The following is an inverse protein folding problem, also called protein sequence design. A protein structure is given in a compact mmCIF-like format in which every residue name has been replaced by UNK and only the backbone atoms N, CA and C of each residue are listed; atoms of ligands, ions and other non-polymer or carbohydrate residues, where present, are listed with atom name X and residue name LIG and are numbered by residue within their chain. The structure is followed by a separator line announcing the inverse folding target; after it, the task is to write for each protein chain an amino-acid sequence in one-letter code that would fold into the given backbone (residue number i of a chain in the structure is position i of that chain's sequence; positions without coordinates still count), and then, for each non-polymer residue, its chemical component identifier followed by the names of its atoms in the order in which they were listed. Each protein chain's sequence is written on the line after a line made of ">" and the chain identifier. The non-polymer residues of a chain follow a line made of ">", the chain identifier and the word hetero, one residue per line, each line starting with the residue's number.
data_IF_388265146434
#
_entry.id   IF_388265146434
#
_cell.length_a   1.000
_cell.length_b   1.000
_cell.length_c   1.000
_cell.angle_alpha   90.00
_cell.angle_beta   90.00
_cell.angle_gamma   90.00
#
_symmetry.space_group_name_H-M   'P 1'
#
loop_
_entity.id
_entity.type
_entity.pdbx_description
1 polymer ?
#
# COMPACT_ATOMS: atom_id res chain seq x y z
N UNK A 1 -7.10 10.45 15.37
CA UNK A 1 -5.99 9.51 15.11
C UNK A 1 -6.10 8.60 16.43
N UNK A 2 -6.64 8.45 17.50
CA UNK A 2 -7.09 7.21 18.28
C UNK A 2 -7.33 5.79 17.12
N UNK A 3 -7.76 5.51 16.26
CA UNK A 3 -8.28 4.21 15.19
C UNK A 3 -6.96 4.43 14.58
N UNK A 4 -6.00 5.18 14.65
CA UNK A 4 -4.82 4.90 13.89
C UNK A 4 -3.42 4.01 14.58
N UNK A 5 -3.26 4.82 15.97
CA UNK A 5 -2.70 4.11 16.70
C UNK A 5 -2.64 2.84 17.86
N UNK A 6 -4.50 2.48 17.47
CA UNK A 6 -5.30 1.29 18.07
C UNK A 6 -5.12 0.25 17.07
N UNK A 7 -4.54 0.36 16.18
CA UNK A 7 -4.68 -0.36 14.73
C UNK A 7 -3.10 -1.20 14.68
N UNK A 8 -4.00 -2.62 14.70
CA UNK A 8 -3.15 -3.92 14.88
C UNK A 8 -1.54 -4.30 13.89
N UNK A 9 -1.94 -3.19 12.70
CA UNK A 9 -0.96 -3.51 11.41
C UNK A 9 -0.03 -2.33 11.90
N UNK A 10 -0.59 -1.33 12.53
CA UNK A 10 0.23 -0.07 12.96
C UNK A 10 1.68 -0.62 13.54
N UNK A 11 0.64 -1.27 15.07
CA UNK A 11 1.45 -2.37 16.07
C UNK A 11 2.86 -2.86 15.56
N UNK A 12 2.09 -3.62 15.01
CA UNK A 12 3.03 -4.88 14.18
C UNK A 12 3.95 -3.87 13.38
N UNK A 13 3.76 -3.38 12.64
CA UNK A 13 5.05 -2.57 11.54
C UNK A 13 5.91 -1.55 12.61
N UNK A 14 5.34 -1.01 13.98
CA UNK A 14 6.35 -0.75 14.37
C UNK A 14 7.21 -1.39 15.27
N UNK A 15 6.96 -2.95 15.11
CA UNK A 15 7.50 -3.84 16.28
C UNK A 15 6.65 -4.84 17.33
N UNK A 16 5.70 -4.54 17.28
CA UNK A 16 4.77 -5.08 17.85
C UNK A 16 4.61 -4.96 18.96
N UNK A 17 3.50 -5.49 20.21
CA UNK A 17 3.88 -5.50 21.22
C UNK A 17 4.50 -5.94 22.42
N UNK A 18 5.26 -6.46 22.10
CA UNK A 18 7.18 -7.02 22.88
C UNK A 18 7.88 -5.81 22.61
N UNK A 19 7.76 -5.45 21.64
CA UNK A 19 8.27 -3.73 21.79
C UNK A 19 8.32 -3.06 22.64
N UNK A 20 7.06 -2.52 22.44
CA UNK A 20 6.32 -1.54 23.71
C UNK A 20 6.31 -2.25 24.95
N UNK A 21 6.37 -3.38 25.19
CA UNK A 21 7.05 -4.74 26.74
C UNK A 21 8.29 -4.27 27.44
N UNK A 22 9.18 -4.47 26.09
CA UNK A 22 10.70 -4.07 26.56
C UNK A 22 11.15 -2.76 26.73
N UNK A 23 10.27 -1.63 26.08
CA UNK A 23 10.82 -0.32 26.90
C UNK A 23 10.07 -0.02 27.94
N UNK A 24 8.69 -0.58 28.14
CA UNK A 24 8.00 -0.56 29.87
C UNK A 24 9.27 -1.21 30.58
N UNK A 25 9.30 -1.65 30.18
CA UNK A 25 10.61 -2.21 31.42
C UNK A 25 11.29 -1.70 31.85
N UNK A 26 12.10 -0.87 30.96
CA UNK A 26 13.43 0.00 31.41
C UNK A 26 12.83 1.11 32.17
N UNK A 27 10.97 1.52 32.59
CA UNK A 27 10.79 2.51 33.34
C UNK A 27 10.64 1.75 34.72
N UNK A 28 11.12 2.13 36.43
CA UNK A 28 10.95 2.00 37.03
C UNK A 28 9.77 2.33 38.04
N UNK A 29 9.17 2.88 37.57
CA UNK A 29 7.82 3.57 37.74
C UNK A 29 6.31 2.65 37.96
N UNK A 30 5.93 2.80 39.35
CA UNK A 30 4.20 2.17 38.97
C UNK A 30 3.53 3.55 38.24
N UNK A 31 2.47 2.80 37.23
CA UNK A 31 1.84 3.51 36.95
C UNK A 31 0.04 3.82 36.89
N UNK A 32 -0.36 3.20 38.06
CA UNK A 32 -1.23 2.92 38.78
C UNK A 32 -1.32 4.16 39.61
N UNK A 33 -2.53 5.03 39.99
CA UNK A 33 -2.27 6.44 40.93
C UNK A 33 -2.96 6.23 41.63
N UNK A 34 -3.93 4.98 42.24
CA UNK A 34 -4.02 4.97 43.59
C UNK A 34 -3.42 3.71 44.18
N UNK A 35 -2.53 3.57 44.94
CA UNK A 35 -1.76 3.46 45.92
C UNK A 35 -1.24 4.42 46.88
N UNK A 36 -1.42 3.69 48.14
CA UNK A 36 -1.17 4.26 49.40
C UNK A 36 0.28 3.91 49.49
N UNK A 37 0.84 2.45 49.06
CA UNK A 37 1.85 2.18 48.98
C UNK A 37 2.29 1.39 47.55
N UNK A 38 3.55 1.36 47.36
CA UNK A 38 4.14 0.76 45.99
C UNK A 38 5.97 -0.10 45.98
N UNK A 39 5.30 -1.64 45.78
CA UNK A 39 6.19 -2.42 45.85
C UNK A 39 7.48 -2.05 45.44
N UNK A 40 8.87 -2.28 45.42
CA UNK A 40 10.23 -1.59 44.69
C UNK A 40 10.30 -2.61 43.59
N UNK A 41 9.31 -4.05 43.44
CA UNK A 41 9.65 -4.93 42.52
C UNK A 41 8.06 -4.43 41.05
N UNK A 42 8.65 -4.41 39.86
CA UNK A 42 7.69 -4.72 39.21
C UNK A 42 7.41 -5.61 38.06
N UNK A 43 6.18 -5.29 37.59
CA UNK A 43 5.74 -5.99 36.21
C UNK A 43 4.80 -5.69 35.49
N UNK A 44 4.81 -6.58 34.24
CA UNK A 44 3.56 -5.84 32.97
C UNK A 44 2.16 -6.51 32.98
N UNK A 45 1.54 -5.15 32.96
CA UNK A 45 0.36 -5.66 33.52
C UNK A 45 -0.49 -5.40 31.65
N UNK A 46 -0.37 -6.79 31.40
CA UNK A 46 -1.54 -6.65 29.42
C UNK A 46 -2.66 -6.02 29.84
N UNK A 47 -3.13 -5.22 29.05
CA UNK A 47 -4.57 -4.61 29.03
C UNK A 47 -4.86 -3.53 28.16
N UNK A 48 -6.24 -3.97 27.05
CA UNK A 48 -5.79 -3.40 25.96
C UNK A 48 -6.27 -1.79 25.74
N UNK A 49 -5.76 -1.24 24.65
CA UNK A 49 -5.02 -1.84 23.41
C UNK A 49 -3.44 -1.73 23.72
N UNK A 50 -3.46 -1.61 24.68
CA UNK A 50 -1.69 -1.94 25.12
C UNK A 50 -1.03 -2.55 26.57
N UNK A 51 -0.10 -2.19 27.09
CA UNK A 51 0.34 -2.57 28.25
C UNK A 51 0.82 -1.54 29.48
N UNK A 52 0.75 -1.97 30.67
CA UNK A 52 0.90 -1.16 31.67
C UNK A 52 2.14 -1.19 32.87
N UNK A 53 2.82 -0.44 33.26
CA UNK A 53 4.08 -0.82 34.31
C UNK A 53 3.04 -0.60 35.38
N UNK A 54 3.28 -1.49 36.19
CA UNK A 54 3.11 -1.88 37.66
C UNK A 54 3.73 -2.54 38.72
N UNK A 55 3.95 -1.55 39.68
CA UNK A 55 4.23 -3.07 41.22
C UNK A 55 3.75 -4.14 41.33
N UNK A 56 4.17 -5.02 41.51
CA UNK A 56 3.70 -6.55 41.73
C UNK A 56 2.42 -6.15 43.53
N UNK A 57 2.14 -5.02 44.10
CA UNK A 57 1.20 -4.83 44.95
C UNK A 57 -0.17 -4.42 43.91
N UNK A 58 0.06 -3.68 42.91
CA UNK A 58 -0.66 -2.82 42.46
C UNK A 58 -1.45 -3.92 41.19
N UNK A 59 -0.24 -4.63 40.70
CA UNK A 59 -0.87 -5.99 39.73
C UNK A 59 -1.88 -7.12 40.24
N UNK A 60 -1.25 -7.36 41.65
CA UNK A 60 -2.21 -8.14 42.43
C UNK A 60 -3.44 -7.30 42.56
N UNK A 61 -3.85 -6.39 43.27
CA UNK A 61 -4.79 -5.78 43.00
C UNK A 61 -5.79 -5.29 41.52
N UNK A 62 -5.12 -5.12 40.70
CA UNK A 62 -5.65 -5.24 39.86
C UNK A 62 -5.86 -6.19 38.62
N UNK A 63 -5.90 -7.47 39.26
CA UNK A 63 -5.95 -8.25 38.40
C UNK A 63 -6.92 -9.03 38.40
N UNK A 64 -7.92 -9.10 36.93
CA UNK A 64 -8.44 -8.86 36.23
C UNK A 64 -9.84 -8.18 36.00
N UNK A 65 -9.16 -7.28 36.12
CA UNK A 65 -10.15 -5.51 36.65
C UNK A 65 -10.04 -5.00 34.65
N UNK A 66 -10.31 -4.58 34.04
CA UNK A 66 -10.79 -3.77 33.11
C UNK A 66 -12.09 -2.97 33.39
N UNK A 67 -10.70 -1.64 33.50
CA UNK A 67 -11.64 -0.46 33.55
C UNK A 67 -10.92 0.58 32.64
N UNK A 68 -11.95 2.01 32.34
CA UNK A 68 -11.70 2.67 31.31
C UNK A 68 -10.26 3.49 31.45
N UNK A 69 -10.30 3.19 32.82
CA UNK A 69 -8.79 4.01 33.91
C UNK A 69 -7.50 3.30 33.09
N UNK A 70 -7.67 1.87 33.15
CA UNK A 70 -6.85 0.96 32.86
C UNK A 70 -6.22 1.00 30.80
N UNK A 71 -7.86 1.27 30.47
CA UNK A 71 -7.55 1.52 29.33
C UNK A 71 -6.28 2.64 28.69
N UNK A 72 -7.08 3.78 29.70
CA UNK A 72 -6.10 5.36 29.58
C UNK A 72 -4.97 5.32 29.56
N UNK A 73 -4.54 4.09 30.83
CA UNK A 73 -2.98 4.15 31.13
C UNK A 73 -2.47 3.44 29.24
N UNK A 74 -3.05 2.42 29.65
CA UNK A 74 -2.47 1.28 28.24
C UNK A 74 -2.09 2.07 26.89
N UNK A 75 -2.92 3.14 26.63
CA UNK A 75 -3.45 3.64 25.60
C UNK A 75 -2.48 4.63 25.30
N UNK A 76 -2.06 5.19 26.24
CA UNK A 76 -0.90 6.83 26.48
C UNK A 76 0.61 5.95 26.43
N UNK A 77 0.25 4.47 27.11
CA UNK A 77 1.87 4.21 26.65
C UNK A 77 1.99 4.08 25.55
N UNK A 78 1.06 2.77 24.91
CA UNK A 78 0.89 2.47 23.42
C UNK A 78 1.17 4.15 22.22
N UNK A 79 0.74 5.03 22.45
CA UNK A 79 1.04 5.78 21.45
C UNK A 79 2.23 6.55 22.15
N UNK A 80 2.81 6.80 23.07
CA UNK A 80 4.11 7.52 23.13
C UNK A 80 5.21 6.73 22.67
N UNK A 81 5.01 5.31 23.10
CA UNK A 81 5.80 4.56 22.13
C UNK A 81 6.11 4.51 20.88
N UNK A 82 4.45 4.44 19.96
CA UNK A 82 4.77 4.56 18.83
C UNK A 82 5.19 5.70 18.06
N UNK A 83 4.77 7.19 18.58
CA UNK A 83 5.65 8.13 18.64
C UNK A 83 7.20 7.83 17.98
N UNK A 84 7.52 7.26 19.49
CA UNK A 84 9.41 7.27 19.77
C UNK A 84 9.86 6.44 18.39
N UNK A 85 9.00 5.50 18.70
CA UNK A 85 9.45 4.15 17.75
C UNK A 85 9.43 5.05 16.03
N UNK A 86 8.43 5.42 15.60
CA UNK A 86 8.02 6.52 14.39
C UNK A 86 9.34 7.63 14.27
N UNK A 87 9.33 8.39 15.07
CA UNK A 87 10.56 9.17 15.52
C UNK A 87 11.97 8.91 14.92
N UNK A 88 12.16 7.82 15.51
CA UNK A 88 13.41 7.05 15.29
C UNK A 88 13.59 6.48 13.85
N UNK A 89 12.54 6.07 13.74
CA UNK A 89 12.47 4.98 12.35
C UNK A 89 12.73 6.22 11.24
N UNK A 90 12.20 7.70 11.00
CA UNK A 90 12.37 8.55 9.99
C UNK A 90 13.82 9.55 10.46
N UNK A 91 14.73 9.13 11.39
CA UNK A 91 15.60 9.50 11.71
C UNK A 91 15.57 10.74 12.58
N UNK A 92 14.70 11.09 12.80
CA UNK A 92 14.74 12.81 14.30
C UNK A 92 15.30 12.43 15.52
N UNK A 93 15.45 13.36 16.34
CA UNK A 93 16.37 13.29 17.62
C UNK A 93 14.90 13.24 18.29
N UNK A 94 15.61 13.02 19.96
CA UNK A 94 14.55 12.78 21.01
C UNK A 94 13.40 14.24 20.97
N UNK A 95 13.78 15.30 20.56
CA UNK A 95 13.30 16.54 20.67
C UNK A 95 12.20 16.81 19.94
N UNK A 96 12.36 16.42 18.73
CA UNK A 96 11.54 16.33 17.44
C UNK A 96 9.75 15.92 17.93
N UNK A 97 8.67 17.29 17.48
CA UNK A 97 7.52 16.88 17.90
C UNK A 97 7.18 15.94 16.30
N UNK A 98 6.82 14.79 15.97
CA UNK A 98 6.11 14.20 15.38
C UNK A 98 5.04 15.05 14.68
N UNK A 99 4.45 15.52 13.31
CA UNK A 99 4.02 16.06 13.13
C UNK A 99 3.24 15.15 12.08
N UNK A 100 1.56 15.80 11.67
CA UNK A 100 0.62 14.68 11.20
C UNK A 100 1.42 14.37 9.95
N UNK A 101 1.93 15.44 8.83
CA UNK A 101 2.90 15.12 7.78
C UNK A 101 3.50 14.02 7.52
N UNK A 102 4.53 14.11 8.88
CA UNK A 102 4.97 12.81 9.03
C UNK A 102 4.76 11.37 9.63
N UNK A 103 3.87 11.74 10.19
CA UNK A 103 2.78 10.08 10.93
C UNK A 103 2.35 9.56 9.63
N UNK A 104 1.93 10.51 8.45
CA UNK A 104 0.99 10.08 7.19
C UNK A 104 2.49 9.41 6.05
N UNK A 105 3.56 9.82 6.05
CA UNK A 105 4.45 9.88 5.52
C UNK A 105 4.76 8.36 5.74
N UNK A 106 5.05 8.33 6.96
CA UNK A 106 5.90 6.86 7.63
C UNK A 106 4.64 5.92 7.42
N UNK A 107 3.19 6.03 7.92
CA UNK A 107 2.01 5.07 7.35
C UNK A 107 2.16 4.75 5.71
N UNK A 108 2.67 5.61 5.27
CA UNK A 108 2.79 5.27 3.42
C UNK A 108 3.69 4.86 3.13
N UNK A 109 4.81 4.37 3.47
CA UNK A 109 6.43 3.90 3.38
C UNK A 109 6.66 2.55 4.03
N UNK A 110 5.45 2.52 4.52
CA UNK A 110 5.33 1.09 5.13
C UNK A 110 4.13 0.11 5.06
N UNK A 111 3.38 0.48 3.82
CA UNK A 111 2.39 -0.16 3.16
C UNK A 111 1.19 0.37 4.24
N UNK A 112 0.72 1.11 5.18
CA UNK A 112 -0.28 1.54 5.72
C UNK A 112 -1.01 2.68 5.15
N UNK A 113 -0.94 2.98 4.53
CA UNK A 113 -1.73 4.32 3.55
C UNK A 113 -3.04 3.94 3.77
N UNK A 114 -3.71 2.97 3.84
CA UNK A 114 -5.35 2.43 3.90
C UNK A 114 -6.06 2.68 5.48
N UNK A 115 -4.78 2.92 6.17
CA UNK A 115 -5.45 2.97 7.57
C UNK A 115 -5.49 4.52 8.02
N UNK A 116 -5.11 5.67 7.06
CA UNK A 116 -4.92 6.96 7.07
C UNK A 116 -6.34 7.80 6.70
N UNK A 117 -6.80 8.15 7.93
CA UNK A 117 -8.58 8.45 8.00
C UNK A 117 -8.57 9.81 6.80
N UNK A 118 -9.71 9.95 6.42
CA UNK A 118 -9.66 11.19 5.70
C UNK A 118 -9.56 12.52 5.86
N UNK A 119 -9.88 12.31 7.50
CA UNK A 119 -9.49 13.97 8.35
C UNK A 119 -8.32 14.02 8.41
N UNK A 120 -7.19 13.04 8.72
CA UNK A 120 -5.76 13.27 8.51
C UNK A 120 -5.13 13.14 7.38
N UNK A 121 -5.34 12.78 6.08
CA UNK A 121 -5.36 12.58 4.80
C UNK A 121 -5.52 14.01 4.14
N UNK A 122 -6.64 14.85 5.11
CA UNK A 122 -7.17 16.30 4.20
C UNK A 122 -5.76 17.27 5.00
N UNK A 123 -4.96 17.07 6.58
CA UNK A 123 -4.26 17.38 7.17
C UNK A 123 -2.59 17.33 6.90
N UNK A 124 -2.98 15.97 6.51
CA UNK A 124 -1.39 15.89 5.46
C UNK A 124 -1.46 17.26 4.16
N UNK A 125 -2.70 16.91 3.43
CA UNK A 125 -2.45 17.42 1.94
C UNK A 125 -2.83 19.03 2.19
N UNK A 126 -2.85 19.33 3.58
CA UNK A 126 -3.10 20.81 3.47
C UNK A 126 -4.90 21.70 2.97
N UNK A 127 -5.11 20.29 2.99
CA UNK A 127 -7.03 20.85 1.67
C UNK A 127 -7.60 20.92 2.93
N UNK A 128 -8.93 21.77 2.84
CA UNK A 128 -9.54 22.48 3.89
C UNK A 128 -10.66 21.00 4.70
N UNK A 129 -10.99 20.96 5.50
CA UNK A 129 -11.94 20.13 6.25
C UNK A 129 -13.47 20.25 5.53
N UNK A 130 -13.70 19.00 5.54
CA UNK A 130 -14.65 18.91 4.85
C UNK A 130 -15.95 19.25 5.85
N UNK A 131 -16.76 20.61 6.01
CA UNK A 131 -18.10 20.60 6.56
C UNK A 131 -19.45 19.97 6.07
N UNK A 132 -20.31 19.17 6.09
CA UNK A 132 -21.10 19.09 5.83
C UNK A 132 -21.77 19.56 6.06
N UNK A 133 -22.96 20.24 5.78
CA UNK A 133 -23.96 21.07 6.01
C UNK A 133 -25.20 20.08 5.49
N UNK A 134 -26.15 20.13 6.54
CA UNK A 134 -27.26 19.16 6.68
C UNK A 134 -28.24 18.86 5.61
N UNK A 135 -27.90 19.94 4.90
CA UNK A 135 -29.13 20.40 3.62
C UNK A 135 -28.00 21.10 2.91
N UNK A 136 -27.79 20.54 1.42
CA UNK A 136 -27.23 21.34 -0.01
C UNK A 136 -28.02 20.57 -1.36
N UNK A 137 -28.01 21.69 -2.33
CA UNK A 137 -28.19 21.87 -3.39
C UNK A 137 -27.33 20.64 -4.04
N UNK A 138 -28.23 19.05 -4.41
CA UNK A 138 -27.23 18.53 -5.46
C UNK A 138 -26.37 19.04 -6.46
N UNK A 139 -26.68 20.09 -7.00
CA UNK A 139 -25.86 21.11 -7.52
C UNK A 139 -24.16 21.60 -7.61
N UNK A 140 -24.65 21.71 -5.83
CA UNK A 140 -23.51 22.50 -5.06
C UNK A 140 -22.38 21.39 -4.93
N UNK A 141 -22.28 20.08 -5.41
CA UNK A 141 -21.77 18.73 -5.01
C UNK A 141 -20.46 19.07 -6.15
N UNK A 142 -19.47 19.20 -5.69
CA UNK A 142 -18.43 19.17 -6.44
C UNK A 142 -17.36 18.06 -6.87
N UNK A 143 -17.66 17.10 -7.27
CA UNK A 143 -17.22 15.39 -7.24
C UNK A 143 -15.35 16.06 -7.15
N UNK A 144 -14.32 15.57 -6.38
CA UNK A 144 -13.35 15.76 -5.98
C UNK A 144 -12.39 14.17 -5.61
N UNK A 145 -11.52 13.40 -5.41
CA UNK A 145 -11.18 12.23 -5.39
C UNK A 145 -10.90 12.53 -3.79
N UNK A 146 -11.62 11.50 -2.91
CA UNK A 146 -11.30 11.55 -1.41
C UNK A 146 -9.29 11.69 -1.06
N UNK A 147 -9.18 12.86 -0.16
CA UNK A 147 -7.79 12.54 -0.12
C UNK A 147 -6.95 11.47 0.52
N UNK A 148 -7.97 10.46 1.03
CA UNK A 148 -6.96 9.09 1.72
C UNK A 148 -7.05 8.63 0.12
N UNK A 149 -7.48 8.27 -1.09
CA UNK A 149 -7.57 7.91 -2.12
C UNK A 149 -6.02 8.74 -2.73
N UNK A 150 -5.84 10.20 -2.60
CA UNK A 150 -4.81 10.76 -3.00
C UNK A 150 -3.30 10.18 -2.39
N UNK A 151 -3.66 10.02 -1.02
CA UNK A 151 -2.69 9.66 0.03
C UNK A 151 -2.07 7.73 -0.48
N UNK A 152 -3.16 7.33 -0.82
CA UNK A 152 -2.93 6.01 -1.17
C UNK A 152 -2.69 5.57 -2.65
N UNK A 153 -2.89 7.02 -3.46
CA UNK A 153 -1.73 6.33 -4.64
C UNK A 153 -0.76 5.94 -4.86
N UNK A 154 -0.02 4.81 -3.99
CA UNK A 154 0.95 4.16 -4.41
C UNK A 154 2.13 4.81 -5.41
N UNK A 155 3.64 4.75 -4.70
CA UNK A 155 4.78 4.13 -5.45
C UNK A 155 4.53 2.89 -6.25
N UNK A 156 4.14 2.63 -7.73
CA UNK A 156 4.03 1.33 -8.37
C UNK A 156 4.60 0.29 -7.86
N UNK A 157 4.71 -0.51 -6.70
CA UNK A 157 5.88 -1.12 -6.43
C UNK A 157 4.55 -2.95 -7.60
N UNK A 158 5.63 -2.97 -8.28
CA UNK A 158 5.02 -4.31 -8.46
C UNK A 158 4.77 -5.40 -7.47
N UNK A 159 3.60 -5.84 -7.09
CA UNK A 159 3.45 -6.74 -5.68
C UNK A 159 3.56 -8.38 -6.49
N UNK A 160 4.47 -9.24 -5.84
CA UNK A 160 4.94 -10.42 -6.09
C UNK A 160 4.03 -10.85 -4.67
N UNK A 161 2.51 -11.71 -4.89
CA UNK A 161 1.98 -12.61 -3.79
C UNK A 161 2.88 -13.98 -3.85
N UNK A 162 3.54 -14.56 -3.27
CA UNK A 162 4.02 -15.68 -3.10
C UNK A 162 3.32 -16.67 -2.69
N UNK A 163 2.23 -16.45 -2.36
CA UNK A 163 1.18 -17.47 -1.99
C UNK A 163 -0.70 -17.45 -2.57
N UNK A 164 -0.28 -17.24 -3.97
CA UNK A 164 -1.62 -17.57 -5.07
C UNK A 164 -2.03 -18.36 -4.90
N UNK A 165 -3.37 -18.51 -4.71
CA UNK A 165 -3.84 -19.80 -4.45
C UNK A 165 -3.93 -20.79 -6.25
N UNK A 166 -3.68 -19.74 -7.65
CA UNK A 166 -3.44 -20.33 -9.05
C UNK A 166 -2.09 -21.23 -8.98
N UNK A 167 -1.29 -20.88 -7.93
CA UNK A 167 0.45 -21.50 -7.98
C UNK A 167 0.09 -22.71 -7.17
N UNK A 168 -0.56 -23.46 -6.86
CA UNK A 168 -0.51 -24.28 -5.83
C UNK A 168 -2.22 -25.58 -6.80
N UNK A 169 -2.27 -25.20 -7.90
CA UNK A 169 -2.85 -26.02 -9.06
C UNK A 169 -2.37 -26.50 -10.05
N UNK A 170 -2.82 -27.85 -9.93
CA UNK A 170 -1.77 -28.64 -11.10
C UNK A 170 -2.27 -28.21 -12.70
N UNK A 171 -3.11 -27.52 -12.55
CA UNK A 171 -3.64 -26.83 -13.71
C UNK A 171 -4.10 -25.46 -13.65
N UNK A 172 -2.80 -24.22 -13.33
CA UNK A 172 -3.32 -22.48 -12.99
C UNK A 172 -4.32 -22.40 -13.94
N UNK A 173 -5.58 -21.54 -13.51
CA UNK A 173 -6.21 -20.97 -14.24
C UNK A 173 -5.85 -19.34 -14.24
N UNK A 174 -5.61 -19.22 -15.88
CA UNK A 174 -4.83 -18.02 -16.58
C UNK A 174 -5.24 -16.87 -16.19
N UNK A 175 -5.24 -15.92 -15.40
CA UNK A 175 -5.98 -14.47 -15.20
C UNK A 175 -5.38 -13.45 -16.46
N UNK A 176 -5.60 -13.08 -17.37
CA UNK A 176 -5.35 -12.08 -18.21
C UNK A 176 -5.21 -11.07 -17.48
N UNK A 177 -3.94 -10.07 -18.01
CA UNK A 177 -3.51 -9.33 -17.14
C UNK A 177 -3.91 -8.03 -17.86
N UNK A 178 -5.31 -7.04 -17.32
CA UNK A 178 -5.16 -5.83 -18.20
C UNK A 178 -5.24 -4.74 -17.73
N UNK A 179 -4.79 -3.85 -18.80
CA UNK A 179 -3.93 -2.35 -18.38
C UNK A 179 -4.68 -1.37 -19.63
N UNK A 180 -5.61 -1.03 -19.41
CA UNK A 180 -6.11 0.17 -20.73
C UNK A 180 -4.74 1.50 -20.80
N UNK A 181 -4.58 2.07 -19.90
CA UNK A 181 -3.63 3.17 -20.01
C UNK A 181 -2.36 2.56 -20.79
N UNK A 182 -1.96 1.29 -20.59
CA UNK A 182 -0.65 0.86 -21.46
C UNK A 182 -0.88 0.36 -22.89
N UNK A 183 -2.14 -0.04 -22.87
CA UNK A 183 -2.47 -0.54 -24.27
C UNK A 183 -2.73 0.77 -24.95
N UNK A 184 -3.73 1.95 -24.80
CA UNK A 184 -3.62 3.38 -24.94
C UNK A 184 -2.34 3.74 -25.39
N UNK A 185 -1.34 3.70 -24.63
CA UNK A 185 -0.03 4.04 -24.85
C UNK A 185 0.48 3.47 -26.31
N UNK A 186 0.27 2.70 -25.80
CA UNK A 186 1.23 1.65 -27.22
C UNK A 186 0.65 1.99 -28.48
N UNK A 187 -0.75 2.09 -28.67
CA UNK A 187 -1.37 3.11 -29.83
C UNK A 187 -0.71 4.33 -30.16
N UNK A 188 -0.48 5.16 -29.04
CA UNK A 188 0.15 6.17 -29.79
C UNK A 188 1.88 6.19 -29.95
N UNK A 189 2.47 4.52 -29.78
CA UNK A 189 3.77 4.52 -30.45
C UNK A 189 3.71 4.62 -31.88
N UNK A 190 4.92 4.36 -32.61
CA UNK A 190 5.61 4.22 -34.01
C UNK A 190 5.44 2.74 -34.14
N UNK A 191 5.16 2.34 -34.98
CA UNK A 191 4.94 0.94 -35.34
C UNK A 191 6.24 0.05 -35.71
N UNK A 192 6.49 -1.38 -35.21
CA UNK A 192 7.52 -1.74 -35.28
C UNK A 192 8.01 -1.91 -36.60
N UNK A 193 7.52 -2.06 -37.35
CA UNK A 193 7.77 -2.67 -38.48
C UNK A 193 8.37 -1.51 -39.70
N UNK A 194 7.83 -0.31 -39.76
CA UNK A 194 7.93 0.90 -40.88
C UNK A 194 7.49 2.10 -39.74
N UNK A 195 7.92 2.36 -38.51
CA UNK A 195 8.16 3.71 -37.91
C UNK A 195 6.52 4.29 -38.37
N UNK A 196 6.03 4.04 -39.27
CA UNK A 196 4.67 4.77 -39.17
C UNK A 196 3.95 4.98 -38.00
N UNK A 197 2.81 6.02 -37.61
CA UNK A 197 2.02 5.69 -36.46
C UNK A 197 1.00 4.65 -36.31
N UNK A 198 1.02 3.96 -35.02
CA UNK A 198 0.57 2.39 -35.23
C UNK A 198 -1.05 2.90 -34.88
N UNK A 199 -2.02 2.21 -35.54
CA UNK A 199 -3.32 2.59 -35.57
C UNK A 199 -3.89 1.39 -34.27
N UNK A 200 -3.65 0.51 -34.05
CA UNK A 200 -4.27 -0.61 -32.54
C UNK A 200 -2.96 -1.74 -32.15
N UNK A 201 -3.39 -1.85 -30.96
CA UNK A 201 -2.13 -2.49 -30.08
C UNK A 201 -2.53 -4.24 -30.35
N UNK A 202 -1.74 -4.83 -31.25
CA UNK A 202 -1.57 -6.43 -31.36
C UNK A 202 -1.30 -7.30 -30.19
N UNK A 203 -2.00 -7.91 -30.14
CA UNK A 203 -1.94 -8.71 -29.03
C UNK A 203 -0.98 -9.96 -29.54
N UNK A 204 0.22 -10.54 -28.80
CA UNK A 204 0.65 -11.71 -29.58
C UNK A 204 0.12 -12.73 -29.40
N UNK A 205 0.13 -13.78 -30.93
CA UNK A 205 -0.92 -15.12 -31.24
C UNK A 205 0.60 -16.20 -31.76
N UNK A 206 0.02 -17.07 -31.76
CA UNK A 206 0.17 -17.79 -32.01
C UNK A 206 1.38 -19.12 -30.86
N UNK A 207 2.04 -18.17 -29.97
CA UNK A 207 3.09 -18.50 -28.89
C UNK A 207 2.50 -18.69 -27.69
N UNK A 208 1.19 -19.52 -27.67
CA UNK A 208 0.68 -20.02 -25.63
C UNK A 208 0.34 -18.77 -25.03
N UNK A 209 0.57 -17.33 -25.33
CA UNK A 209 -0.10 -16.44 -24.68
C UNK A 209 -1.69 -15.75 -24.09
N UNK A 210 -2.09 -16.84 -24.91
CA UNK A 210 -3.99 -16.70 -25.01
C UNK A 210 -4.65 -18.10 -25.43
N UNK A 211 -5.70 -18.51 -25.34
CA UNK A 211 -6.31 -19.48 -25.83
C UNK A 211 -6.98 -18.99 -26.95
N UNK A 212 -7.87 -20.42 -27.44
CA UNK A 212 -9.55 -19.94 -28.53
C UNK A 212 -9.91 -19.09 -28.49
N UNK A 213 -9.86 -17.72 -29.03
CA UNK A 213 -10.91 -16.56 -28.38
C UNK A 213 -10.76 -15.78 -27.59
N UNK A 214 -9.04 -15.64 -26.72
CA UNK A 214 -8.89 -14.88 -25.69
C UNK A 214 -7.61 -14.31 -26.41
N UNK A 215 -7.23 -13.38 -25.51
CA UNK A 215 -6.62 -12.38 -26.05
C UNK A 215 -5.28 -12.46 -24.65
N UNK A 216 -3.91 -12.05 -25.42
CA UNK A 216 -2.77 -12.26 -24.42
C UNK A 216 -2.97 -11.16 -23.07
N UNK A 217 -1.67 -11.08 -22.00
CA UNK A 217 -1.72 -10.12 -21.42
C UNK A 217 -1.47 -9.19 -21.98
N UNK A 218 -2.38 -7.97 -21.40
CA UNK A 218 -1.84 -6.45 -22.21
C UNK A 218 -0.43 -6.25 -22.00
N UNK A 219 0.47 -6.26 -21.75
CA UNK A 219 2.14 -6.67 -21.48
C UNK A 219 2.53 -6.70 -22.61
N UNK A 220 2.14 -8.23 -23.49
CA UNK A 220 2.25 -8.69 -24.77
C UNK A 220 1.52 -8.06 -25.75
N UNK A 221 1.35 -7.12 -26.24
CA UNK A 221 1.31 -6.06 -27.13
C UNK A 221 2.42 -5.39 -27.69
N UNK A 222 1.91 -5.30 -29.11
CA UNK A 222 2.82 -4.63 -29.89
C UNK A 222 2.06 -3.29 -30.71
N UNK A 223 2.90 -2.68 -31.12
CA UNK A 223 2.35 -1.63 -31.84
C UNK A 223 2.48 -2.00 -33.62
N UNK A 224 1.58 -1.55 -33.98
CA UNK A 224 1.45 -2.22 -35.42
C UNK A 224 0.70 -1.38 -36.09
N UNK A 225 0.83 -0.30 -37.64
CA UNK A 225 0.00 0.44 -38.41
C UNK A 225 -1.08 -0.70 -39.08
N UNK A 226 -2.20 -0.41 -39.33
CA UNK A 226 -3.13 -1.17 -39.92
C UNK A 226 -2.73 -1.85 -40.66
N UNK A 227 -1.77 -1.84 -41.84
CA UNK A 227 -1.25 -2.68 -43.08
C UNK A 227 -0.85 -3.37 -42.68
N UNK A 228 0.33 -3.75 -41.66
CA UNK A 228 1.44 -4.55 -40.87
C UNK A 228 0.27 -5.22 -40.12
N UNK A 229 -0.82 -5.15 -39.44
CA UNK A 229 -1.56 -5.42 -38.36
C UNK A 229 -2.17 -6.41 -39.35
N UNK A 230 -2.43 -6.22 -40.69
CA UNK A 230 -3.31 -7.28 -41.35
C UNK A 230 -2.56 -7.83 -41.78
N UNK A 231 -1.28 -7.73 -42.30
CA UNK A 231 -0.46 -8.72 -42.68
C UNK A 231 -0.59 -9.67 -42.04
N UNK A 232 -0.14 -9.55 -40.39
CA UNK A 232 0.29 -10.31 -39.60
C UNK A 232 -0.81 -11.40 -39.80
N UNK A 233 -2.24 -10.92 -39.34
CA UNK A 233 -3.07 -11.83 -39.43
C UNK A 233 -3.27 -12.45 -40.72
N UNK A 234 -2.83 -11.74 -42.11
CA UNK A 234 -3.00 -12.70 -43.21
C UNK A 234 -1.92 -14.30 -43.10
N UNK A 235 -0.46 -13.81 -42.65
CA UNK A 235 0.18 -14.99 -42.50
C UNK A 235 1.35 -14.63 -41.73
N UNK A 236 1.05 -15.04 -40.50
CA UNK A 236 1.85 -15.03 -39.55
C UNK A 236 3.43 -15.48 -39.94
N UNK A 237 3.50 -16.59 -40.83
CA UNK A 237 4.94 -16.97 -41.07
C UNK A 237 5.62 -15.93 -42.02
N UNK A 238 4.81 -15.41 -42.98
CA UNK A 238 5.57 -14.57 -43.95
C UNK A 238 5.90 -13.19 -43.62
N UNK A 239 4.79 -12.74 -42.03
CA UNK A 239 5.21 -11.57 -41.57
C UNK A 239 6.02 -11.76 -40.71
N UNK A 240 6.74 -13.00 -39.83
CA UNK A 240 7.98 -12.85 -39.10
C UNK A 240 9.27 -13.11 -39.83
N UNK A 241 9.18 -13.81 -41.05
CA UNK A 241 10.41 -13.88 -42.12
C UNK A 241 10.86 -12.89 -42.59
N UNK A 242 9.71 -11.62 -42.93
CA UNK A 242 9.75 -10.43 -43.37
C UNK A 242 10.32 -9.25 -42.16
N UNK A 243 9.54 -9.26 -41.51
CA UNK A 243 9.81 -8.19 -40.01
C UNK A 243 10.18 -8.65 -38.55
N UNK A 244 11.02 -10.03 -38.96
CA UNK A 244 11.12 -10.54 -37.14
C UNK A 244 9.95 -11.22 -36.24
N UNK A 245 10.44 -12.20 -35.80
CA UNK A 245 9.19 -12.94 -34.79
C UNK A 245 8.69 -11.62 -33.61
N UNK A 246 7.23 -12.21 -33.86
CA UNK A 246 6.99 -11.12 -33.00
C UNK A 246 7.42 -11.46 -31.14
N UNK A 247 7.71 -12.37 -30.71
CA UNK A 247 8.92 -12.30 -29.95
C UNK A 247 10.16 -11.46 -29.51
N UNK A 248 10.79 -11.54 -30.79
CA UNK A 248 11.83 -10.46 -30.98
C UNK A 248 11.55 -9.00 -30.78
N UNK A 249 10.41 -8.60 -31.57
CA UNK A 249 9.50 -7.55 -32.19
C UNK A 249 9.37 -7.39 -30.48
N UNK A 250 8.60 -7.93 -29.99
CA UNK A 250 8.09 -7.64 -28.40
C UNK A 250 8.90 -7.30 -27.34
N UNK A 251 9.70 -8.06 -27.38
CA UNK A 251 11.14 -7.94 -26.29
C UNK A 251 11.70 -6.59 -26.69
N UNK A 252 12.39 -6.31 -27.67
CA UNK A 252 12.74 -4.72 -28.08
C UNK A 252 11.89 -3.58 -27.69
N UNK A 253 10.41 -3.83 -28.05
CA UNK A 253 9.54 -2.87 -27.74
C UNK A 253 9.20 -2.48 -25.83
N UNK A 254 9.22 -3.91 -25.14
CA UNK A 254 9.24 -3.90 -23.70
C UNK A 254 10.47 -3.53 -22.99
N UNK A 255 11.17 -3.65 -23.57
CA UNK A 255 12.79 -3.27 -23.25
C UNK A 255 12.96 -1.85 -23.36
N UNK A 256 12.54 -1.01 -24.75
CA UNK A 256 12.43 -0.18 -24.85
C UNK A 256 11.36 1.19 -23.75
N UNK A 257 10.69 0.67 -23.83
CA UNK A 257 8.98 0.79 -22.49
C UNK A 257 9.72 1.03 -21.41
N UNK A 258 10.89 0.08 -20.99
CA UNK A 258 11.41 0.15 -19.38
C UNK A 258 12.37 1.56 -19.78
N UNK A 259 13.32 1.10 -20.87
CA UNK A 259 14.32 2.64 -20.63
C UNK A 259 13.74 3.48 -20.13
N UNK A 260 12.52 4.26 -21.07
CA UNK A 260 12.20 5.03 -21.22
C UNK A 260 10.99 5.23 -19.93
N UNK A 261 10.92 4.51 -19.09
CA UNK A 261 10.18 4.67 -17.97
C UNK A 261 8.98 4.86 -18.01
N UNK A 262 8.48 4.36 -18.75
CA UNK A 262 6.74 3.78 -19.20
C UNK A 262 5.92 2.88 -18.59
N UNK A 263 6.79 1.88 -18.29
CA UNK A 263 6.25 1.26 -17.00
C UNK A 263 6.99 1.08 -15.82
N UNK A 264 7.18 2.14 -14.84
CA UNK A 264 7.81 2.36 -13.64
C UNK A 264 6.84 2.12 -11.98
#
# INVERSE_FOLDING_TARGET
>A
MKPVFENKDVILRAGGISSLEAELERRFECQYPHGSWHSENFTLFRHEPGSIRLCWACDNLLRDQYTETLAGIARENLVSWLITVIRSQLGFNEDHQLTIPELCWWLVINNLAHVIPESLARKALRLPEITHQPVMKESDIVPEPAASEVVQKKILGLRVDPETPESFMLRPKRRRWVNESWTRWVKSQQCVCCNKQADDPHHLIGHGQGGMGTKAHDLFVLPLCRAHHDELHADTVAFEEKHGSQLELLFRFLDRSLAIGVLA
#
